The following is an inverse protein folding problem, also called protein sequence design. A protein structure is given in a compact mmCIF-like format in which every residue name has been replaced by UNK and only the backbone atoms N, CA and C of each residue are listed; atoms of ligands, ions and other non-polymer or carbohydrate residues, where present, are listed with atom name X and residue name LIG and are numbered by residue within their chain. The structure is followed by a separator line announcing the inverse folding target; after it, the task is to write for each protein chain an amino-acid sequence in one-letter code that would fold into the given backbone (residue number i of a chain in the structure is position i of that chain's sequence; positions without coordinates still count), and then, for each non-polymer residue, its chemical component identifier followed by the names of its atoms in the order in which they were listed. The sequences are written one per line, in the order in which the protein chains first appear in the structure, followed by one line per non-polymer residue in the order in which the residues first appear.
data_IF_891212255234
#
_entry.id   IF_891212255234
#
_cell.length_a   1.000
_cell.length_b   1.000
_cell.length_c   1.000
_cell.angle_alpha   90.00
_cell.angle_beta   90.00
_cell.angle_gamma   90.00
#
_symmetry.space_group_name_H-M   'P 1'
#
loop_
_entity.id
_entity.type
_entity.pdbx_description
1 polymer ?
#
# COMPACT_ATOMS: atom_id res chain seq x y z
N UNK A 1 3.86 9.60 44.53
CA UNK A 1 3.18 9.21 43.43
C UNK A 1 4.11 11.06 42.71
N UNK A 2 4.26 10.55 41.63
CA UNK A 2 5.31 11.49 40.57
C UNK A 2 4.62 12.44 40.56
N UNK A 3 4.44 14.04 40.16
CA UNK A 3 3.57 14.53 39.60
C UNK A 3 3.36 14.42 37.77
N UNK A 4 2.56 14.56 37.22
CA UNK A 4 1.77 14.36 35.77
C UNK A 4 3.16 15.66 35.50
N UNK A 5 4.38 15.42 34.04
CA UNK A 5 5.10 15.85 33.70
C UNK A 5 4.86 16.41 32.04
N UNK A 6 4.35 17.84 31.93
CA UNK A 6 4.43 18.12 30.22
C UNK A 6 6.01 18.37 29.90
N UNK A 7 6.24 16.91 28.75
CA UNK A 7 7.69 16.98 28.12
C UNK A 7 7.09 17.65 26.48
N UNK A 8 8.36 18.12 26.22
CA UNK A 8 8.22 18.62 24.50
C UNK A 8 9.05 18.02 23.75
N UNK A 9 8.76 17.35 22.85
CA UNK A 9 10.07 16.33 21.93
C UNK A 9 9.54 17.00 20.72
N UNK A 10 10.87 17.59 20.12
CA UNK A 10 11.22 18.20 19.24
C UNK A 10 12.29 17.17 17.80
N UNK A 11 12.31 17.39 16.49
CA UNK A 11 13.12 17.13 15.73
C UNK A 11 13.05 15.63 15.87
N UNK A 12 14.63 15.20 15.97
CA UNK A 12 14.81 13.59 15.70
C UNK A 12 14.23 13.05 17.34
N UNK A 13 14.12 13.71 18.32
CA UNK A 13 13.93 13.42 19.73
C UNK A 13 12.35 12.63 19.53
N UNK A 14 11.65 13.34 18.97
CA UNK A 14 9.73 13.03 18.65
C UNK A 14 9.56 11.29 18.27
N UNK A 15 11.09 10.96 17.54
CA UNK A 15 11.28 9.33 17.60
C UNK A 15 11.05 8.27 18.58
N UNK A 16 10.88 9.28 20.23
CA UNK A 16 11.20 8.24 21.24
C UNK A 16 9.50 8.37 21.80
N UNK A 17 8.60 9.18 20.96
CA UNK A 17 6.68 9.08 21.19
C UNK A 17 6.41 7.85 20.02
N UNK A 18 7.21 7.85 19.07
CA UNK A 18 6.54 7.21 17.71
C UNK A 18 6.41 5.48 17.99
N UNK A 19 5.15 4.43 17.50
CA UNK A 19 5.24 3.42 17.59
C UNK A 19 5.65 2.96 19.40
N UNK A 20 5.09 3.51 20.18
CA UNK A 20 5.35 3.24 21.73
C UNK A 20 4.32 2.47 22.23
N UNK A 21 2.98 2.17 21.50
CA UNK A 21 1.77 2.06 22.07
C UNK A 21 1.61 2.76 23.32
N UNK A 22 1.93 3.50 23.76
CA UNK A 22 1.41 4.37 24.93
C UNK A 22 2.22 3.97 25.99
N UNK A 23 3.88 3.52 25.74
CA UNK A 23 4.57 3.09 26.79
C UNK A 23 5.14 4.48 27.19
N UNK A 24 5.73 5.52 26.28
CA UNK A 24 6.31 6.34 27.15
C UNK A 24 5.58 7.62 27.17
N UNK A 25 3.74 7.63 27.30
CA UNK A 25 3.35 8.66 28.11
C UNK A 25 2.27 8.90 26.79
N UNK A 26 1.34 10.10 27.29
CA UNK A 26 0.22 10.23 26.66
C UNK A 26 0.92 11.72 25.81
N UNK A 27 0.57 11.83 24.38
CA UNK A 27 0.68 12.62 23.24
C UNK A 27 -0.92 13.64 23.30
N UNK A 28 -0.68 14.95 24.12
CA UNK A 28 -1.97 15.82 24.37
C UNK A 28 -1.94 16.67 23.01
N UNK A 29 -0.68 17.14 22.53
CA UNK A 29 -0.45 18.31 21.83
C UNK A 29 0.30 17.18 20.34
N UNK A 30 0.25 17.76 19.54
CA UNK A 30 1.22 17.25 17.99
C UNK A 30 1.14 18.13 16.98
N UNK A 31 2.21 18.84 16.60
CA UNK A 31 2.31 19.79 16.24
C UNK A 31 3.04 19.08 14.43
N UNK A 32 2.36 18.93 13.56
CA UNK A 32 2.51 18.95 12.13
C UNK A 32 3.05 19.70 11.23
N UNK A 33 3.86 19.09 9.90
CA UNK A 33 3.89 20.06 8.82
C UNK A 33 2.95 19.75 7.75
N UNK A 34 2.30 20.03 7.30
CA UNK A 34 1.20 20.28 6.02
C UNK A 34 1.79 20.28 4.56
N UNK A 35 1.77 19.21 3.97
CA UNK A 35 1.76 19.28 2.53
C UNK A 35 0.67 19.72 2.20
N UNK A 36 1.11 20.82 0.62
CA UNK A 36 -0.28 21.21 -0.20
C UNK A 36 -1.34 19.93 -0.28
N UNK A 37 -2.50 20.58 -0.70
CA UNK A 37 -3.69 19.55 -0.80
C UNK A 37 -3.43 18.98 -2.57
N UNK A 38 -3.73 17.94 -2.31
CA UNK A 38 -3.64 16.98 -3.85
C UNK A 38 -5.50 16.60 -3.57
N UNK A 39 -5.67 16.77 -4.86
CA UNK A 39 -7.06 15.89 -4.95
C UNK A 39 -6.63 14.46 -5.55
N UNK A 40 -6.95 12.94 -5.10
CA UNK A 40 -6.55 11.92 -5.44
C UNK A 40 -8.04 11.20 -6.05
N UNK A 41 -7.20 10.65 -7.06
CA UNK A 41 -8.09 9.48 -7.70
C UNK A 41 -7.70 8.20 -7.26
N UNK A 42 -8.34 7.06 -7.00
CA UNK A 42 -8.72 5.51 -6.36
C UNK A 42 -8.65 5.43 -8.09
N UNK A 43 -7.46 4.39 -8.15
CA UNK A 43 -7.44 3.03 -9.12
C UNK A 43 -7.31 1.93 -9.10
N UNK A 44 -7.79 0.71 -9.10
CA UNK A 44 -7.41 -0.37 -9.29
C UNK A 44 -7.78 -0.62 -10.53
N UNK A 45 -6.46 -1.59 -10.84
CA UNK A 45 -6.46 -2.68 -12.20
C UNK A 45 -5.71 -4.11 -11.98
N UNK A 46 -6.42 -4.68 -13.07
CA UNK A 46 -6.52 -6.15 -12.38
C UNK A 46 -5.92 -7.15 -13.85
N UNK A 47 -5.56 -7.88 -13.43
CA UNK A 47 -4.63 -8.95 -14.20
C UNK A 47 -4.44 -10.20 -13.95
N UNK A 48 -5.12 -11.52 -14.69
CA UNK A 48 -4.78 -12.84 -14.81
C UNK A 48 -3.58 -13.23 -14.26
N UNK A 49 -2.63 -12.65 -15.31
CA UNK A 49 -1.12 -12.93 -14.64
C UNK A 49 -0.31 -12.18 -13.35
N UNK A 50 0.06 -12.65 -12.69
CA UNK A 50 0.87 -11.92 -11.21
C UNK A 50 2.08 -10.90 -12.08
N UNK A 51 2.91 -12.09 -12.75
CA UNK A 51 4.01 -11.37 -13.34
C UNK A 51 3.71 -9.82 -13.83
N UNK A 52 2.53 -9.83 -14.83
CA UNK A 52 1.90 -8.80 -15.67
C UNK A 52 1.43 -7.61 -14.48
N UNK A 53 1.03 -7.61 -13.44
CA UNK A 53 0.84 -6.90 -12.04
C UNK A 53 1.96 -6.20 -11.74
N UNK A 54 2.88 -7.04 -11.27
CA UNK A 54 3.80 -7.34 -10.70
C UNK A 54 4.84 -6.20 -11.13
N UNK A 55 5.24 -6.62 -12.26
CA UNK A 55 6.32 -5.73 -13.32
C UNK A 55 5.48 -3.99 -13.84
N UNK A 56 4.33 -4.15 -14.04
CA UNK A 56 3.94 -2.85 -14.76
C UNK A 56 3.73 -1.78 -13.42
N UNK A 57 2.77 -2.81 -12.61
CA UNK A 57 3.37 -1.74 -11.17
C UNK A 57 4.92 -1.18 -10.38
N UNK A 58 5.29 -2.33 -10.79
CA UNK A 58 7.36 -1.82 -10.26
C UNK A 58 7.58 -0.47 -11.60
N UNK A 59 7.09 -0.79 -12.40
CA UNK A 59 8.02 -0.02 -13.55
C UNK A 59 6.83 1.55 -13.41
N UNK A 60 5.78 1.66 -13.13
CA UNK A 60 4.83 2.79 -12.98
C UNK A 60 5.31 2.79 -11.50
N UNK A 61 5.76 2.73 -10.52
CA UNK A 61 6.45 3.05 -9.19
C UNK A 61 7.55 3.87 -9.06
N UNK A 62 8.14 3.19 -10.44
CA UNK A 62 9.71 4.38 -10.46
C UNK A 62 9.49 5.48 -11.55
N UNK A 63 8.29 5.78 -12.11
CA UNK A 63 7.96 7.27 -12.73
C UNK A 63 7.71 8.24 -11.50
N UNK A 64 8.97 8.88 -11.52
CA UNK A 64 8.98 10.18 -10.30
C UNK A 64 8.02 11.46 -10.84
N UNK A 65 7.56 11.25 -12.17
CA UNK A 65 6.53 12.70 -12.29
C UNK A 65 5.53 12.67 -11.52
N UNK A 66 4.58 10.88 -11.85
CA UNK A 66 3.47 11.00 -11.04
C UNK A 66 3.13 11.50 -9.56
N UNK A 67 2.67 12.54 -9.11
CA UNK A 67 2.05 12.40 -8.13
C UNK A 67 1.35 11.42 -7.07
N UNK A 68 1.79 10.63 -6.39
CA UNK A 68 0.85 9.21 -5.72
C UNK A 68 1.64 9.15 -4.55
N UNK A 69 0.37 9.01 -3.56
CA UNK A 69 0.42 8.65 -2.64
C UNK A 69 0.25 7.29 -2.00
N UNK A 70 -0.15 6.19 -2.44
CA UNK A 70 -0.21 4.73 -2.41
C UNK A 70 -0.03 4.04 -3.66
N UNK A 71 0.99 3.02 -3.86
CA UNK A 71 1.06 2.01 -4.93
C UNK A 71 1.14 0.77 -4.06
N UNK A 72 0.02 -0.48 -4.30
CA UNK A 72 0.69 -1.18 -3.44
C UNK A 72 -0.04 -2.45 -4.95
N UNK A 73 0.46 -3.51 -4.73
CA UNK A 73 -0.03 -4.90 -5.41
C UNK A 73 -0.73 -6.36 -4.30
N UNK A 74 -1.34 -6.81 -4.85
CA UNK A 74 -2.31 -8.48 -4.42
C UNK A 74 -2.37 -9.22 -5.27
N UNK A 75 -1.35 -10.52 -4.72
CA UNK A 75 -1.55 -12.01 -5.58
C UNK A 75 -2.85 -12.50 -5.22
N UNK A 76 -3.77 -13.05 -6.41
CA UNK A 76 -4.67 -13.88 -5.86
C UNK A 76 -4.43 -14.99 -4.72
N UNK A 77 -5.02 -15.29 -3.79
CA UNK A 77 -6.57 -14.64 -3.54
C UNK A 77 -6.71 -13.73 -2.49
N UNK A 78 -5.73 -12.97 -2.27
CA UNK A 78 -5.81 -11.95 -1.02
C UNK A 78 -6.89 -10.87 -1.45
N UNK A 79 -7.12 -10.44 -2.87
CA UNK A 79 -8.33 -9.03 -3.42
C UNK A 79 -9.80 -10.20 -3.07
N UNK A 80 -9.73 -11.16 -3.16
CA UNK A 80 -11.54 -12.23 -2.50
C UNK A 80 -11.40 -11.74 -1.30
N UNK A 81 -10.72 -11.58 -0.25
CA UNK A 81 -10.93 -11.02 1.35
C UNK A 81 -11.41 -9.42 1.35
N UNK A 82 -11.35 -8.67 0.46
CA UNK A 82 -11.68 -7.64 0.50
C UNK A 82 -12.93 -7.41 0.47
N UNK A 83 -14.36 -7.63 1.27
CA UNK A 83 -15.61 -7.86 0.96
C UNK A 83 -16.35 -6.64 0.26
N UNK A 84 -15.77 -5.07 0.78
CA UNK A 84 -16.27 -3.82 0.32
C UNK A 84 -15.82 -3.91 -1.54
N UNK A 85 -15.02 -4.27 -1.97
CA UNK A 85 -14.24 -4.11 -3.10
C UNK A 85 -14.42 -5.71 -3.97
N UNK A 86 -14.21 -6.59 -3.42
CA UNK A 86 -14.23 -8.16 -4.33
C UNK A 86 -15.44 -8.30 -5.37
N UNK A 87 -16.51 -7.15 -5.43
CA UNK A 87 -17.44 -6.91 -6.73
C UNK A 87 -17.08 -6.88 -8.20
N UNK A 88 -15.93 -6.19 -7.83
CA UNK A 88 -14.77 -5.36 -8.79
C UNK A 88 -14.19 -6.56 -9.63
N UNK A 89 -13.57 -7.66 -8.82
CA UNK A 89 -12.77 -8.64 -9.45
C UNK A 89 -13.01 -9.51 -9.93
N UNK A 90 -12.39 -10.42 -10.87
CA UNK A 90 -12.59 -11.73 -11.18
C UNK A 90 -11.89 -12.99 -10.11
N UNK A 91 -12.70 -14.03 -9.76
CA UNK A 91 -12.03 -14.99 -9.45
C UNK A 91 -10.72 -14.94 -9.63
N UNK A 92 -9.99 -15.06 -10.57
CA UNK A 92 -8.73 -15.76 -10.64
C UNK A 92 -7.61 -14.18 -10.77
N UNK A 93 -8.18 -12.92 -10.86
CA UNK A 93 -7.74 -11.97 -10.63
C UNK A 93 -6.53 -11.40 -9.53
N UNK A 94 -5.17 -10.62 -9.78
CA UNK A 94 -4.60 -10.41 -9.37
C UNK A 94 -4.48 -8.70 -9.73
N UNK A 95 -4.34 -8.06 -8.19
CA UNK A 95 -4.92 -6.45 -8.65
C UNK A 95 -3.77 -5.89 -8.20
N UNK A 96 -3.61 -4.16 -8.81
CA UNK A 96 -3.10 -3.61 -7.90
C UNK A 96 -3.76 -1.82 -7.88
N UNK A 97 -3.44 -1.61 -6.94
CA UNK A 97 -3.96 -0.38 -5.93
C UNK A 97 -3.27 1.01 -6.32
N UNK A 98 -3.83 2.55 -6.78
CA UNK A 98 -2.96 3.77 -6.90
C UNK A 98 -3.98 4.24 -6.34
N UNK A 99 -3.00 5.29 -5.37
CA UNK A 99 -4.23 6.64 -5.15
C UNK A 99 -2.92 7.48 -6.26
N UNK A 100 -3.70 8.45 -6.60
CA UNK A 100 -2.78 9.17 -7.47
C UNK A 100 -3.64 10.54 -7.92
N UNK A 101 -2.35 11.38 -8.11
CA UNK A 101 -3.35 12.86 -8.44
C UNK A 101 -4.46 12.48 -9.61
N UNK A 102 -5.36 13.55 -9.01
CA UNK A 102 -6.62 13.44 -10.60
C UNK A 102 -6.26 13.75 -11.70
N UNK A 103 -5.09 14.73 -11.79
CA UNK A 103 -5.06 15.38 -13.08
C UNK A 103 -3.86 14.38 -13.73
N UNK A 104 -3.62 13.40 -13.05
CA UNK A 104 -2.67 12.38 -13.92
C UNK A 104 -3.42 11.02 -14.08
N UNK A 105 -4.50 10.83 -13.76
CA UNK A 105 -5.29 9.81 -13.59
C UNK A 105 -5.37 9.10 -15.03
N UNK A 106 -5.64 10.22 -15.85
CA UNK A 106 -6.01 9.52 -17.36
C UNK A 106 -5.01 8.74 -18.02
N UNK A 107 -3.62 9.39 -17.79
CA UNK A 107 -2.21 9.04 -18.28
C UNK A 107 -1.82 7.78 -17.60
N UNK A 108 -2.13 7.71 -16.11
CA UNK A 108 -2.12 6.05 -15.47
C UNK A 108 -2.69 5.07 -16.03
N UNK A 109 -4.23 5.50 -16.37
CA UNK A 109 -4.89 4.76 -16.75
C UNK A 109 -4.78 4.08 -18.40
N UNK A 110 -4.19 5.10 -19.38
CA UNK A 110 -3.75 4.89 -20.86
C UNK A 110 -2.53 4.06 -20.48
N UNK A 111 -1.81 3.91 -19.30
CA UNK A 111 -0.26 3.50 -19.37
C UNK A 111 -0.65 1.76 -19.20
N UNK A 112 -1.98 1.76 -18.16
CA UNK A 112 -2.44 0.19 -17.61
C UNK A 112 -3.02 -0.20 -18.79
N UNK A 113 -3.81 0.42 -19.46
CA UNK A 113 -4.53 -0.38 -20.50
C UNK A 113 -3.53 -0.95 -22.08
N UNK A 114 -2.74 -0.03 -22.33
CA UNK A 114 -1.26 -0.23 -23.10
C UNK A 114 -0.73 -1.61 -23.02
N UNK A 115 -0.25 -1.74 -21.65
CA UNK A 115 -0.03 -3.16 -20.74
C UNK A 115 -0.86 -4.52 -21.03
N UNK A 116 -1.91 -3.98 -21.48
CA UNK A 116 -3.26 -5.04 -21.41
C UNK A 116 -3.99 -5.06 -19.55
N UNK A 117 -3.67 -4.13 -18.71
CA UNK A 117 -4.50 -4.20 -17.48
C UNK A 117 -5.88 -3.63 -17.73
N UNK A 118 -6.71 -4.39 -17.03
CA UNK A 118 -8.23 -4.30 -16.96
C UNK A 118 -8.51 -2.82 -15.53
N UNK A 119 -9.14 -2.10 -16.07
CA UNK A 119 -9.54 -1.06 -14.98
C UNK A 119 -10.71 -1.69 -14.31
N UNK A 120 -10.86 -1.91 -12.93
CA UNK A 120 -11.73 -2.25 -11.98
C UNK A 120 -12.66 -1.65 -11.37
N UNK A 121 -11.71 -0.40 -10.82
CA UNK A 121 -11.98 0.55 -10.54
C UNK A 121 -11.83 2.07 -10.26
N UNK A 122 -12.46 3.08 -10.73
CA UNK A 122 -12.17 4.47 -10.88
C UNK A 122 -12.93 5.41 -10.08
N UNK A 123 -12.33 5.66 -8.80
CA UNK A 123 -13.47 6.70 -7.93
C UNK A 123 -12.86 7.87 -7.54
N UNK A 124 -12.87 9.70 -7.52
CA UNK A 124 -12.20 10.12 -6.90
C UNK A 124 -12.14 9.93 -5.15
N UNK A 125 -11.20 10.50 -4.56
CA UNK A 125 -11.30 10.17 -2.90
C UNK A 125 -12.06 11.57 -2.46
N UNK A 126 -13.04 10.97 -2.38
CA UNK A 126 -13.92 12.22 -1.75
C UNK A 126 -13.03 13.08 -0.58
N UNK A 127 -13.99 14.25 -0.24
CA UNK A 127 -13.27 14.89 1.31
C UNK A 127 -15.01 15.28 1.69
N UNK A 128 -15.23 14.98 2.55
CA UNK A 128 -14.94 13.68 3.58
C UNK A 128 -15.10 12.64 2.97
N UNK A 129 -13.88 11.65 3.19
CA UNK A 129 -13.77 10.82 2.62
C UNK A 129 -14.96 9.47 2.26
N UNK A 130 -15.39 8.71 1.25
CA UNK A 130 -17.09 7.86 1.68
C UNK A 130 -16.08 6.07 1.38
N UNK A 131 -16.16 5.11 2.28
CA UNK A 131 -16.39 3.44 1.80
C UNK A 131 -16.90 3.56 0.55
N UNK A 132 -16.04 2.74 -0.26
CA UNK A 132 -14.91 2.14 0.17
C UNK A 132 -13.38 3.01 -0.33
N UNK A 133 -12.31 2.94 1.11
CA UNK A 133 -11.22 3.03 0.26
C UNK A 133 -10.47 2.28 0.00
N UNK A 134 -9.39 2.32 -1.20
CA UNK A 134 -8.23 1.76 -1.26
C UNK A 134 -7.36 1.70 0.01
N UNK A 135 -7.16 2.42 0.34
CA UNK A 135 -6.37 2.55 1.57
C UNK A 135 -6.67 1.65 3.31
N UNK A 136 -8.00 1.16 2.66
CA UNK A 136 -8.41 0.19 4.33
C UNK A 136 -8.10 -0.68 3.80
N UNK A 137 -7.76 -1.44 2.68
CA UNK A 137 -7.27 -2.78 2.13
C UNK A 137 -5.65 -2.68 2.41
N UNK A 138 -5.01 -1.95 2.47
CA UNK A 138 -3.52 -1.75 2.04
C UNK A 138 -2.58 -1.57 3.49
N UNK A 139 -1.13 -1.97 3.55
CA UNK A 139 -0.71 -1.66 4.54
C UNK A 139 -1.39 -3.24 5.20
N UNK A 140 -1.13 -3.06 6.95
CA UNK A 140 -1.57 -3.64 7.98
C UNK A 140 -3.35 -3.94 8.21
N UNK A 141 -3.83 -3.57 7.32
CA UNK A 141 -5.52 -3.71 6.62
C UNK A 141 -5.75 -5.12 6.10
N UNK A 142 -4.80 -5.50 5.11
CA UNK A 142 -4.72 -6.18 4.14
C UNK A 142 -4.66 -7.71 5.26
N UNK A 143 -4.04 -7.84 6.60
CA UNK A 143 -3.63 -8.73 7.04
C UNK A 143 -5.11 -9.13 8.03
N UNK A 144 -5.53 -7.59 8.31
CA UNK A 144 -7.33 -8.06 8.98
C UNK A 144 -8.14 -8.60 8.33
N UNK A 145 -7.82 -8.04 7.10
CA UNK A 145 -8.96 -8.60 5.95
C UNK A 145 -8.85 -10.46 5.63
N UNK A 146 -7.84 -10.91 5.30
CA UNK A 146 -7.21 -12.08 5.69
C UNK A 146 -7.60 -12.76 6.86
N UNK A 147 -7.32 -12.44 7.95
CA UNK A 147 -7.52 -13.08 9.28
C UNK A 147 -9.44 -13.45 9.27
N UNK A 148 -10.01 -12.25 9.10
CA UNK A 148 -11.18 -12.17 9.06
C UNK A 148 -12.24 -13.81 8.04
N UNK A 149 -11.17 -13.73 6.99
CA UNK A 149 -11.78 -14.59 6.10
C UNK A 149 -11.37 -16.27 6.44
N UNK A 150 -9.92 -16.14 7.12
CA UNK A 150 -9.22 -17.21 7.63
C UNK A 150 -8.45 -17.33 8.61
N UNK A 151 -8.65 -17.42 10.04
CA UNK A 151 -8.26 -17.07 11.10
C UNK A 151 -6.82 -17.77 10.85
N UNK A 152 -6.59 -18.69 10.61
CA UNK A 152 -4.77 -19.55 10.30
C UNK A 152 -4.11 -18.98 9.63
N UNK A 153 -4.79 -17.97 8.83
CA UNK A 153 -3.66 -16.69 7.88
C UNK A 153 -2.57 -16.07 8.89
N UNK A 154 -1.02 -16.60 8.49
CA UNK A 154 -0.53 -15.03 9.65
C UNK A 154 0.01 -14.53 8.55
N UNK A 155 1.40 -13.40 8.88
CA UNK A 155 2.07 -12.33 7.75
C UNK A 155 3.41 -12.58 8.66
N UNK A 156 4.18 -12.70 7.28
CA UNK A 156 5.40 -11.95 7.63
C UNK A 156 5.47 -10.46 6.76
N UNK A 157 6.21 -9.82 7.35
CA UNK A 157 6.76 -8.24 7.05
C UNK A 157 8.38 -8.30 6.64
N UNK A 158 9.18 -8.42 5.27
CA UNK A 158 10.43 -8.20 4.79
C UNK A 158 10.40 -6.77 4.18
N UNK A 159 11.66 -6.08 4.54
CA UNK A 159 12.35 -5.00 3.83
C UNK A 159 13.13 -5.63 2.48
N UNK A 160 12.74 -5.68 1.31
CA UNK A 160 13.83 -6.05 0.27
C UNK A 160 14.27 -4.98 -0.16
N UNK A 161 15.51 -5.21 -0.36
CA UNK A 161 17.01 -3.98 -1.38
C UNK A 161 16.18 -4.26 -2.79
N UNK A 162 16.89 -4.31 -3.54
CA UNK A 162 17.27 -3.85 -5.05
C UNK A 162 16.56 -5.59 -5.83
N UNK A 163 16.99 -6.25 -5.18
CA UNK A 163 16.88 -8.00 -5.49
C UNK A 163 15.52 -8.57 -5.43
N UNK A 164 14.78 -7.92 -4.82
CA UNK A 164 12.99 -8.34 -4.54
C UNK A 164 12.41 -9.13 -5.44
N UNK A 165 12.36 -9.16 -6.30
CA UNK A 165 11.71 -9.59 -7.59
C UNK A 165 12.41 -11.36 -6.88
N UNK A 166 13.81 -11.36 -7.27
CA UNK A 166 14.18 -12.60 -7.29
C UNK A 166 13.75 -13.60 -6.37
N UNK A 167 13.85 -12.31 -5.40
CA UNK A 167 14.02 -13.10 -3.54
C UNK A 167 12.30 -13.62 -3.86
N UNK A 168 11.25 -12.85 -4.19
CA UNK A 168 10.18 -13.17 -4.36
C UNK A 168 9.79 -14.76 -5.15
N UNK A 169 10.48 -15.27 -6.47
CA UNK A 169 10.36 -15.88 -7.02
C UNK A 169 11.12 -17.14 -6.45
N UNK A 170 11.97 -16.88 -5.67
CA UNK A 170 12.62 -18.20 -4.61
C UNK A 170 11.79 -18.33 -3.36
N UNK A 171 10.49 -17.51 -2.70
CA UNK A 171 9.87 -17.72 -2.01
C UNK A 171 8.66 -18.79 -2.64
N UNK A 172 8.45 -18.42 -4.05
CA UNK A 172 6.96 -19.05 -4.69
C UNK A 172 7.39 -20.79 -4.95
N UNK A 173 9.09 -20.66 -5.27
CA UNK A 173 9.82 -21.87 -5.33
C UNK A 173 9.37 -22.53 -4.49
N UNK A 174 9.88 -22.35 -3.30
CA UNK A 174 10.25 -23.22 -1.94
C UNK A 174 8.90 -23.56 -1.25
N UNK A 175 7.69 -22.15 -1.19
CA UNK A 175 6.51 -22.24 -0.70
C UNK A 175 5.56 -22.12 -1.42
N UNK A 176 5.54 -23.15 -2.59
CA UNK A 176 3.97 -23.26 -3.69
C UNK A 176 2.94 -23.40 -2.63
N UNK A 177 2.16 -22.30 -2.84
CA UNK A 177 0.48 -22.32 -2.50
C UNK A 177 0.95 -21.60 -1.02
N UNK A 178 1.41 -21.92 -0.49
CA UNK A 178 1.51 -21.45 1.28
C UNK A 178 2.15 -19.97 1.12
N UNK A 179 2.30 -18.95 0.75
CA UNK A 179 3.32 -17.69 0.66
C UNK A 179 2.53 -16.87 -0.53
N UNK A 180 1.64 -16.11 -0.20
CA UNK A 180 0.90 -14.89 -0.71
C UNK A 180 1.29 -13.72 -1.33
N UNK A 181 1.80 -13.00 -1.49
CA UNK A 181 2.36 -11.57 -2.12
C UNK A 181 1.82 -10.66 -1.88
N UNK A 182 1.85 -9.69 -1.12
CA UNK A 182 1.15 -8.02 -1.06
C UNK A 182 2.55 -7.41 -0.82
N UNK A 183 2.56 -6.74 -1.82
CA UNK A 183 3.78 -5.51 -2.08
C UNK A 183 3.35 -4.56 -1.64
N UNK A 184 3.80 -3.56 -1.06
CA UNK A 184 3.55 -2.12 -0.82
C UNK A 184 4.87 -1.14 -1.55
N UNK A 185 5.12 -0.81 -2.63
CA UNK A 185 5.97 0.17 -2.90
C UNK A 185 5.91 1.88 -2.28
N UNK A 186 7.09 2.11 -1.66
CA UNK A 186 7.50 2.81 -0.69
C UNK A 186 8.44 3.90 -1.36
N UNK A 187 7.67 5.33 -1.17
CA UNK A 187 9.70 6.37 -1.47
C UNK A 187 10.81 5.99 -0.59
N UNK A 188 11.43 5.40 -0.86
CA UNK A 188 12.70 5.43 -0.68
C UNK A 188 13.23 7.11 -0.27
N UNK A 189 13.96 7.17 0.72
CA UNK A 189 15.01 8.44 0.50
C UNK A 189 16.22 8.27 -0.43
N UNK A 190 16.11 8.47 -1.89
CA UNK A 190 16.63 8.01 -2.81
C UNK A 190 18.66 8.71 -2.14
N UNK A 191 19.02 8.97 -1.27
CA UNK A 191 20.46 8.89 -0.15
C UNK A 191 20.74 7.75 0.38
N UNK A 192 19.18 7.09 1.06
CA UNK A 192 19.49 5.84 1.62
C UNK A 192 19.98 4.65 0.95
N UNK A 193 19.42 4.24 -0.21
CA UNK A 193 19.42 3.28 -1.26
C UNK A 193 20.72 3.15 -2.12
N UNK A 194 21.99 3.75 -2.01
CA UNK A 194 23.29 3.54 -2.53
C UNK A 194 24.14 3.64 -1.55
N UNK A 195 23.85 2.88 -0.59
CA UNK A 195 25.30 2.42 0.44
C UNK A 195 25.19 0.95 0.46
#
# INVERSE_FOLDING_TARGET
EEEPQLVKLEGPDAIKALHTYGTNGIMVEIEMRLAPKVDYQQLIFCHKDWNTIFDWTDDFARQDHFKRRLITGFENPIPQYFKGLVKHFEEEEHVTFILISTDQSDEAKALAEAAGLRLAYDRPLADPPRPPYITDYTWNHTTLWALRADPTITYLQAGFGTDYKAKMEMLWEKFPGESLMHIEWTAGNSKMNQE
#
